data_IF_914107816223
#
_entry.id   IF_914107816223
#
_cell.length_a   1.000
_cell.length_b   1.000
_cell.length_c   1.000
_cell.angle_alpha   90.00
_cell.angle_beta   90.00
_cell.angle_gamma   90.00
#
_symmetry.space_group_name_H-M   'P 1'
#
loop_
_entity.id
_entity.type
_entity.pdbx_description
1 polymer ?
#
# COMPACT_ATOMS: atom_id res chain seq x y z
N UNK A 1 -0.16 11.98 -1.52
CA UNK A 1 -0.65 11.24 -2.32
C UNK A 1 -0.48 11.58 -4.04
N UNK A 2 -0.90 12.74 -4.71
CA UNK A 2 -0.64 13.17 -5.65
C UNK A 2 0.44 13.04 -6.81
N UNK A 3 1.43 14.10 -5.60
CA UNK A 3 2.85 13.62 -5.92
C UNK A 3 3.46 12.03 -5.77
N UNK A 4 3.15 11.38 -4.84
CA UNK A 4 3.83 10.19 -5.34
C UNK A 4 3.04 9.09 -6.47
N UNK A 5 1.57 9.33 -6.68
CA UNK A 5 1.05 9.52 -7.78
C UNK A 5 1.81 9.53 -9.32
N UNK A 6 2.16 10.72 -9.35
CA UNK A 6 2.50 11.34 -10.21
C UNK A 6 4.02 10.96 -10.94
N UNK A 7 4.98 10.72 -9.43
CA UNK A 7 5.95 9.78 -9.38
C UNK A 7 6.43 8.28 -9.77
N UNK A 8 4.91 7.53 -9.41
CA UNK A 8 5.40 6.44 -9.87
C UNK A 8 4.76 6.60 -11.70
N UNK A 9 3.89 7.05 -12.06
CA UNK A 9 3.27 7.46 -13.36
C UNK A 9 4.73 7.74 -14.06
N UNK A 10 5.67 8.77 -13.78
CA UNK A 10 6.77 9.45 -14.33
C UNK A 10 7.92 7.61 -14.11
N UNK A 11 7.62 7.54 -13.32
CA UNK A 11 9.05 5.67 -13.02
C UNK A 11 8.64 4.80 -13.90
N UNK A 12 7.51 4.32 -14.72
CA UNK A 12 6.85 3.72 -15.39
C UNK A 12 7.20 4.50 -16.60
N UNK A 13 7.36 5.20 -17.27
CA UNK A 13 7.11 6.00 -18.30
C UNK A 13 8.55 6.46 -18.99
N UNK A 14 9.30 6.15 -17.69
CA UNK A 14 10.54 6.53 -18.07
C UNK A 14 11.78 5.93 -18.85
N UNK A 15 12.66 5.76 -19.60
CA UNK A 15 13.22 4.56 -20.24
C UNK A 15 14.87 4.93 -19.75
N UNK A 16 14.69 6.41 -19.16
CA UNK A 16 16.49 7.18 -18.82
C UNK A 16 16.51 6.13 -17.27
N UNK A 17 17.36 5.71 -17.21
CA UNK A 17 17.59 4.86 -15.87
C UNK A 17 18.56 5.40 -14.85
N UNK A 18 19.13 6.74 -15.31
CA UNK A 18 19.41 7.83 -14.29
C UNK A 18 18.48 8.92 -13.34
N UNK A 19 17.40 8.71 -14.69
CA UNK A 19 15.99 9.35 -14.36
C UNK A 19 15.10 8.66 -13.23
N UNK A 20 15.29 7.31 -13.62
CA UNK A 20 14.58 6.12 -12.99
C UNK A 20 15.03 5.77 -11.30
N UNK A 21 16.07 6.18 -11.60
CA UNK A 21 17.04 5.72 -9.90
C UNK A 21 16.38 6.64 -9.29
N UNK A 22 16.14 8.51 -10.16
CA UNK A 22 15.90 9.51 -8.88
C UNK A 22 15.02 9.48 -8.50
N UNK A 23 13.94 9.04 -9.25
CA UNK A 23 12.21 9.09 -9.16
C UNK A 23 12.01 7.65 -8.29
N UNK A 24 12.88 6.80 -8.36
CA UNK A 24 12.68 5.75 -7.20
C UNK A 24 13.18 6.04 -6.15
N UNK A 25 14.03 6.83 -5.83
CA UNK A 25 14.79 7.71 -4.47
C UNK A 25 13.84 8.73 -4.24
N UNK A 26 13.09 9.78 -4.90
CA UNK A 26 12.04 10.32 -4.54
C UNK A 26 10.67 9.38 -3.77
N UNK A 27 10.42 8.19 -4.75
CA UNK A 27 9.03 7.39 -4.35
C UNK A 27 9.31 6.91 -2.96
N UNK A 28 10.78 6.52 -2.29
CA UNK A 28 10.87 5.83 -1.38
C UNK A 28 10.81 7.07 0.06
N UNK A 29 11.47 8.11 -0.16
CA UNK A 29 11.54 9.20 0.41
C UNK A 29 9.54 9.80 0.64
N UNK A 30 8.89 10.00 -0.26
CA UNK A 30 7.43 10.14 -0.17
C UNK A 30 6.72 9.34 0.53
N UNK A 31 6.82 7.64 0.80
CA UNK A 31 6.16 6.74 1.02
C UNK A 31 6.84 6.68 2.69
N UNK A 32 7.92 6.98 2.67
CA UNK A 32 8.33 7.36 3.98
C UNK A 32 8.07 7.89 4.56
N UNK A 33 7.72 9.49 4.38
CA UNK A 33 7.38 11.08 4.56
C UNK A 33 5.51 10.42 5.18
N UNK A 34 4.57 9.70 3.99
CA UNK A 34 3.41 9.45 4.12
C UNK A 34 3.46 8.15 5.29
N UNK A 35 3.87 7.51 6.09
CA UNK A 35 3.94 6.39 6.54
C UNK A 35 4.11 7.27 8.22
N UNK A 36 5.43 8.04 8.62
CA UNK A 36 5.55 8.96 9.26
C UNK A 36 4.57 9.78 9.84
N UNK A 37 3.62 10.20 9.03
CA UNK A 37 2.51 11.37 9.19
C UNK A 37 1.27 10.47 9.56
N UNK A 38 1.13 9.70 8.85
CA UNK A 38 0.03 8.28 9.51
C UNK A 38 0.09 7.93 10.71
N UNK A 39 1.55 7.43 10.98
CA UNK A 39 1.91 6.78 12.53
C UNK A 39 1.84 8.22 13.65
N UNK A 40 2.47 9.17 13.15
CA UNK A 40 1.83 10.56 13.99
C UNK A 40 0.31 10.50 14.22
N UNK A 41 -0.46 10.80 12.79
CA UNK A 41 -1.76 10.70 13.24
C UNK A 41 -2.82 9.46 14.53
N UNK A 42 -2.08 8.43 14.08
CA UNK A 42 -2.52 7.44 14.98
C UNK A 42 -2.07 7.45 16.25
N UNK A 43 -1.14 7.87 16.64
CA UNK A 43 -0.26 7.91 18.06
C UNK A 43 -1.03 8.73 19.07
N UNK A 44 -1.41 10.43 18.32
CA UNK A 44 -2.40 11.55 18.81
C UNK A 44 -3.73 11.19 19.05
N UNK A 45 -4.68 10.08 18.13
CA UNK A 45 -5.85 9.68 18.13
C UNK A 45 -5.67 8.45 19.55
N UNK A 46 -4.39 8.04 19.59
CA UNK A 46 -4.24 6.70 20.99
C UNK A 46 -4.28 8.04 22.01
N UNK A 47 -3.62 8.99 22.22
CA UNK A 47 -3.64 10.48 23.52
C UNK A 47 -4.71 10.75 23.90
N UNK A 48 -5.73 10.99 22.74
CA UNK A 48 -6.56 11.62 22.94
C UNK A 48 -7.76 10.33 23.40
N UNK A 49 -7.83 9.13 22.91
CA UNK A 49 -8.69 8.16 23.55
C UNK A 49 -8.16 7.79 25.21
N UNK A 50 -6.77 7.78 25.38
CA UNK A 50 -6.50 7.65 26.78
C UNK A 50 -6.45 9.02 27.90
N UNK A 51 -6.71 9.87 27.04
CA UNK A 51 -7.43 11.55 27.78
C UNK A 51 -8.52 11.05 28.51
N UNK A 52 -9.82 11.11 27.18
CA UNK A 52 -10.85 10.69 27.43
C UNK A 52 -11.11 9.55 28.57
N UNK A 53 -10.69 8.98 28.33
CA UNK A 53 -10.84 7.46 29.19
C UNK A 53 -10.57 8.22 31.19
N UNK A 54 -9.74 9.06 31.19
CA UNK A 54 -9.02 9.55 32.38
C UNK A 54 -10.23 10.26 32.65
N UNK A 55 -10.86 10.74 31.89
CA UNK A 55 -12.08 11.46 32.46
C UNK A 55 -13.68 11.13 32.99
N UNK A 56 -13.45 9.19 32.73
CA UNK A 56 -14.39 8.34 32.58
C UNK A 56 -14.15 7.59 33.62
N UNK A 57 -13.03 7.76 34.48
CA UNK A 57 -12.53 6.77 36.11
C UNK A 57 -13.75 6.96 37.17
N UNK A 58 -14.44 8.08 37.19
CA UNK A 58 -15.61 7.84 38.40
C UNK A 58 -16.54 8.51 37.59
N UNK A 59 -18.32 8.02 38.81
CA UNK A 59 -19.02 8.40 37.94
C UNK A 59 -19.24 10.12 38.29
N UNK A 60 -19.10 10.94 39.72
CA UNK A 60 -18.67 12.08 39.73
C UNK A 60 -17.65 12.79 38.44
N UNK A 61 -16.77 12.24 38.78
CA UNK A 61 -15.99 13.00 37.10
C UNK A 61 -16.36 12.87 35.43
N UNK A 62 -17.48 11.74 35.51
CA UNK A 62 -17.93 11.52 34.05
C UNK A 62 -18.75 12.90 33.91
N UNK A 63 -20.22 12.62 35.53
CA UNK A 63 -21.16 13.56 35.71
C UNK A 63 -20.35 15.13 35.08
N UNK A 64 -19.27 15.69 36.09
CA UNK A 64 -19.12 17.01 35.52
C UNK A 64 -18.60 17.65 33.91
N UNK A 65 -18.17 16.54 33.67
CA UNK A 65 -17.19 16.42 32.44
C UNK A 65 -17.81 15.67 30.70
N UNK A 66 -19.37 15.40 31.37
CA UNK A 66 -20.27 14.28 30.82
C UNK A 66 -19.96 15.47 28.98
N UNK A 67 -20.32 16.86 28.89
CA UNK A 67 -20.30 17.48 27.45
C UNK A 67 -18.90 17.36 26.98
N UNK A 68 -17.70 17.42 27.74
CA UNK A 68 -16.17 17.62 27.36
C UNK A 68 -16.24 15.99 26.67
N UNK A 69 -16.10 15.04 27.38
CA UNK A 69 -16.34 13.82 26.52
C UNK A 69 -17.02 13.45 24.91
N UNK A 70 -18.36 13.84 25.40
CA UNK A 70 -19.17 13.70 24.21
C UNK A 70 -18.12 14.58 23.07
N UNK A 71 -17.99 15.49 23.14
CA UNK A 71 -16.66 16.44 22.03
C UNK A 71 -16.03 15.54 21.78
N UNK A 72 -15.39 15.37 22.87
CA UNK A 72 -13.66 14.54 22.65
C UNK A 72 -14.02 13.03 21.97
N UNK A 73 -15.25 12.07 22.03
CA UNK A 73 -15.19 10.72 21.27
C UNK A 73 -15.91 11.44 20.14
N UNK A 74 -16.79 12.29 19.71
CA UNK A 74 -17.45 12.71 18.08
C UNK A 74 -16.03 12.93 17.49
N UNK A 75 -15.21 13.69 18.27
CA UNK A 75 -14.22 14.74 17.35
C UNK A 75 -13.16 13.04 16.92
N UNK A 76 -12.96 12.29 18.38
CA UNK A 76 -11.67 10.88 17.90
C UNK A 76 -12.82 10.28 16.50
N UNK A 77 -13.75 9.74 16.60
CA UNK A 77 -14.39 9.21 15.83
C UNK A 77 -14.29 9.79 14.17
N UNK A 78 -14.36 11.06 14.42
CA UNK A 78 -14.73 11.67 12.51
C UNK A 78 -12.89 11.68 12.29
N UNK A 79 -12.12 11.65 13.48
CA UNK A 79 -10.66 11.83 12.77
C UNK A 79 -9.96 10.47 12.34
N UNK A 80 -10.57 9.39 13.46
CA UNK A 80 -10.11 7.93 13.34
C UNK A 80 -10.86 7.58 11.67
N UNK A 81 -12.18 7.94 11.37
CA UNK A 81 -12.42 7.83 9.79
C UNK A 81 -11.68 8.36 8.72
N UNK A 82 -11.61 9.64 9.34
CA UNK A 82 -10.73 10.20 8.12
C UNK A 82 -9.56 9.75 8.06
N UNK A 83 -8.36 9.40 8.42
CA UNK A 83 -7.41 8.83 9.01
C UNK A 83 -7.67 7.13 8.20
N UNK A 84 -8.36 6.66 8.58
CA UNK A 84 -8.88 5.42 7.86
C UNK A 84 -9.33 5.48 5.84
N UNK A 85 -9.89 6.61 5.76
CA UNK A 85 -9.76 6.93 4.30
C UNK A 85 -9.22 7.38 3.65
N UNK A 86 -7.83 7.95 4.27
CA UNK A 86 -6.77 8.52 3.43
C UNK A 86 -5.61 7.43 3.50
N UNK A 87 -5.62 6.56 4.67
CA UNK A 87 -5.16 5.10 4.19
C UNK A 87 -5.57 4.30 3.36
N UNK A 88 -6.91 3.95 3.39
CA UNK A 88 -7.60 3.38 2.12
C UNK A 88 -6.87 3.85 0.74
N UNK A 89 -6.87 5.09 0.56
CA UNK A 89 -7.39 5.90 -1.05
C UNK A 89 -5.46 5.56 -1.23
N UNK A 90 -4.37 5.19 0.45
CA UNK A 90 -2.91 5.00 -0.43
C UNK A 90 -2.86 3.55 -0.77
N UNK A 91 -3.61 2.74 0.29
CA UNK A 91 -3.72 1.32 -0.25
C UNK A 91 -3.67 1.30 -1.87
N UNK A 92 -4.61 1.93 -2.41
CA UNK A 92 -5.69 2.20 -3.81
C UNK A 92 -4.52 2.69 -4.93
N UNK A 93 -3.71 3.52 -4.38
CA UNK A 93 -2.61 4.64 -5.23
C UNK A 93 -1.62 2.83 -5.49
N UNK A 94 -0.87 2.55 -4.17
CA UNK A 94 -0.32 1.50 -3.99
C UNK A 94 -0.48 0.48 -5.46
N UNK A 95 -1.72 -0.33 -5.20
CA UNK A 95 -1.94 -1.61 -5.58
C UNK A 95 -2.08 -1.21 -6.85
N UNK A 96 -2.77 0.41 -7.09
CA UNK A 96 -2.34 0.74 -8.73
C UNK A 96 -1.32 0.47 -9.60
N UNK A 97 -0.31 1.60 -8.59
CA UNK A 97 0.64 1.56 -9.03
C UNK A 97 1.83 0.08 -9.08
N UNK A 98 1.37 -0.71 -8.47
CA UNK A 98 1.97 -2.22 -8.53
C UNK A 98 1.66 -2.85 -9.55
N UNK A 99 0.56 -2.85 -9.96
CA UNK A 99 -0.21 -3.73 -11.38
C UNK A 99 0.50 -2.86 -12.40
N UNK A 100 0.45 -1.95 -12.33
CA UNK A 100 1.18 -0.87 -13.44
C UNK A 100 2.46 -1.65 -14.27
N UNK A 101 3.24 -1.59 -12.80
CA UNK A 101 4.50 -2.54 -12.99
C UNK A 101 4.53 -3.78 -13.48
N UNK A 102 3.81 -4.43 -13.24
CA UNK A 102 3.55 -5.96 -13.11
C UNK A 102 3.05 -5.81 -14.86
N UNK A 103 2.24 -4.79 -15.20
CA UNK A 103 1.69 -4.75 -16.89
C UNK A 103 2.44 -4.30 -17.88
N UNK A 104 3.80 -3.51 -17.30
CA UNK A 104 5.01 -2.86 -18.30
C UNK A 104 5.50 -4.58 -18.02
N UNK A 105 6.33 -4.60 -16.93
CA UNK A 105 7.19 -6.07 -17.33
C UNK A 105 6.34 -6.94 -18.30
N UNK A 106 5.47 -7.19 -18.14
CA UNK A 106 4.77 -8.01 -19.54
C UNK A 106 4.84 -7.62 -20.61
N UNK A 107 4.56 -6.37 -20.57
CA UNK A 107 4.67 -5.34 -21.76
C UNK A 107 6.27 -5.81 -22.80
N UNK A 108 7.37 -5.26 -21.84
CA UNK A 108 8.57 -5.57 -22.20
C UNK A 108 8.73 -6.57 -22.14
N UNK A 109 8.67 -7.95 -22.11
CA UNK A 109 8.85 -9.27 -22.10
C UNK A 109 8.21 -9.70 -23.35
N UNK A 110 6.62 -8.68 -23.88
CA UNK A 110 6.63 -9.41 -25.06
C UNK A 110 7.20 -8.83 -26.10
N UNK A 111 7.48 -7.51 -26.22
CA UNK A 111 8.44 -6.95 -27.08
C UNK A 111 9.72 -7.38 -27.36
N UNK A 112 10.54 -7.52 -26.40
CA UNK A 112 11.65 -8.31 -26.54
C UNK A 112 11.99 -9.85 -26.95
N UNK A 113 10.98 -11.06 -26.38
CA UNK A 113 11.05 -12.13 -26.46
C UNK A 113 10.31 -12.65 -27.65
N UNK A 114 10.36 -13.41 -28.33
CA UNK A 114 10.32 -14.38 -29.77
C UNK A 114 10.12 -15.92 -29.44
N UNK A 115 9.15 -16.58 -29.64
CA UNK A 115 8.74 -17.85 -29.91
C UNK A 115 10.26 -18.73 -30.57
N UNK A 116 10.36 -19.95 -30.03
CA UNK A 116 11.20 -20.80 -31.03
C UNK A 116 11.33 -20.54 -32.36
N UNK A 117 10.04 -20.56 -33.28
CA UNK A 117 10.12 -20.07 -34.45
C UNK A 117 10.20 -18.39 -35.43
N UNK A 118 10.45 -18.01 -33.81
CA UNK A 118 10.48 -16.33 -34.44
C UNK A 118 8.81 -15.76 -34.39
N UNK A 119 7.88 -16.89 -33.56
CA UNK A 119 6.91 -15.37 -33.49
C UNK A 119 6.92 -14.97 -32.65
N UNK A 120 5.75 -13.58 -32.45
CA UNK A 120 5.68 -12.90 -31.53
C UNK A 120 4.92 -13.61 -30.54
N UNK A 121 5.56 -13.46 -28.82
CA UNK A 121 5.08 -14.42 -28.05
C UNK A 121 3.38 -13.41 -27.51
N UNK A 122 2.50 -14.59 -27.44
CA UNK A 122 1.13 -13.97 -26.92
C UNK A 122 1.20 -13.50 -25.29
N UNK A 123 -0.05 -12.81 -24.93
CA UNK A 123 -0.41 -12.41 -23.87
C UNK A 123 -0.63 -13.03 -22.70
N UNK A 124 -0.87 -14.49 -22.83
CA UNK A 124 -0.73 -15.16 -21.90
C UNK A 124 0.90 -15.67 -21.24
N UNK A 125 1.65 -16.13 -22.43
CA UNK A 125 3.22 -16.57 -21.94
C UNK A 125 3.68 -15.49 -21.61
N UNK A 126 3.15 -14.37 -22.22
CA UNK A 126 3.97 -13.12 -21.49
C UNK A 126 4.09 -12.57 -20.08
N UNK A 127 2.16 -12.94 -19.55
CA UNK A 127 2.26 -13.06 -18.32
C UNK A 127 2.91 -13.80 -17.36
N UNK A 128 3.16 -15.06 -17.53
CA UNK A 128 3.19 -16.10 -16.76
C UNK A 128 4.41 -16.04 -16.67
N UNK A 129 5.24 -15.85 -17.83
CA UNK A 129 6.80 -15.13 -17.73
C UNK A 129 7.35 -13.92 -16.99
N UNK A 130 6.59 -12.93 -16.99
CA UNK A 130 6.11 -11.69 -15.92
C UNK A 130 5.72 -12.35 -14.52
N UNK A 131 5.12 -13.47 -14.02
CA UNK A 131 4.97 -13.49 -12.52
C UNK A 131 6.24 -14.20 -12.23
N UNK A 132 6.85 -15.39 -13.20
CA UNK A 132 7.83 -16.40 -12.77
C UNK A 132 9.35 -15.23 -12.47
N UNK A 133 9.53 -14.34 -13.26
CA UNK A 133 10.58 -13.37 -12.74
C UNK A 133 10.45 -12.78 -11.70
N UNK A 134 9.01 -11.98 -12.07
CA UNK A 134 8.85 -11.77 -10.39
C UNK A 134 8.76 -12.12 -9.23
N UNK A 135 8.29 -13.66 -9.15
CA UNK A 135 7.93 -14.24 -7.90
C UNK A 135 9.20 -15.22 -7.60
N UNK A 136 9.51 -16.11 -8.35
CA UNK A 136 10.78 -17.02 -8.30
C UNK A 136 11.94 -16.52 -8.11
N UNK A 137 12.10 -15.58 -8.91
CA UNK A 137 13.72 -15.29 -9.01
C UNK A 137 14.37 -16.02 -10.51
N UNK A 138 13.46 -16.99 -10.99
CA UNK A 138 13.97 -17.74 -11.61
C UNK A 138 14.77 -17.09 -13.25
N UNK A 139 15.73 -16.60 -12.78
CA UNK A 139 16.51 -17.08 -14.42
C UNK A 139 16.08 -18.07 -15.61
N UNK A 140 14.90 -18.23 -15.85
CA UNK A 140 14.48 -18.69 -17.10
C UNK A 140 15.82 -18.51 -18.28
N UNK A 141 15.68 -19.57 -18.90
CA UNK A 141 16.67 -19.51 -20.03
C UNK A 141 16.55 -18.32 -21.18
N UNK A 142 15.18 -17.68 -21.29
CA UNK A 142 14.94 -16.96 -22.09
C UNK A 142 15.37 -15.60 -21.74
N UNK A 143 15.88 -15.22 -20.20
CA UNK A 143 16.48 -14.16 -19.95
C UNK A 143 18.44 -14.00 -19.72
N UNK A 144 18.55 -15.26 -20.31
CA UNK A 144 19.80 -14.88 -20.46
C UNK A 144 20.39 -14.30 -21.89
N UNK A 145 19.36 -14.12 -22.62
CA UNK A 145 19.60 -13.84 -24.22
C UNK A 145 19.69 -12.19 -23.96
N UNK A 146 19.12 -11.28 -22.86
CA UNK A 146 19.27 -10.00 -22.72
C UNK A 146 19.65 -9.20 -21.32
N UNK A 147 20.83 -9.27 -21.08
CA UNK A 147 21.36 -8.77 -19.74
C UNK A 147 20.63 -7.21 -19.36
N UNK A 148 20.69 -6.38 -20.02
CA UNK A 148 19.51 -5.21 -19.77
C UNK A 148 18.33 -5.60 -19.78
N UNK A 149 17.40 -6.13 -20.54
CA UNK A 149 16.23 -6.63 -19.86
C UNK A 149 15.89 -7.04 -18.86
N UNK A 150 16.70 -8.44 -17.86
CA UNK A 150 16.90 -8.76 -16.96
C UNK A 150 17.30 -7.34 -15.93
N UNK A 151 18.20 -6.75 -15.78
CA UNK A 151 18.49 -5.71 -14.75
C UNK A 151 16.87 -5.31 -14.92
N UNK A 152 16.69 -4.57 -16.18
CA UNK A 152 15.29 -3.60 -16.04
C UNK A 152 14.05 -4.06 -15.19
N UNK A 153 13.82 -5.58 -15.38
CA UNK A 153 12.74 -6.18 -14.63
C UNK A 153 13.49 -6.30 -13.30
N UNK A 154 14.44 -6.92 -12.77
CA UNK A 154 14.48 -7.01 -11.41
C UNK A 154 14.85 -6.04 -10.61
N UNK A 155 15.26 -4.37 -11.44
CA UNK A 155 14.96 -3.07 -11.05
C UNK A 155 12.98 -3.19 -10.94
N UNK A 156 11.86 -3.56 -11.03
CA UNK A 156 10.80 -3.06 -11.50
C UNK A 156 10.39 -4.27 -10.13
N UNK A 157 10.94 -5.19 -10.35
CA UNK A 157 10.73 -6.11 -8.84
C UNK A 157 10.81 -5.37 -7.33
N UNK A 158 11.64 -5.24 -7.72
CA UNK A 158 11.93 -3.99 -6.50
C UNK A 158 11.12 -3.33 -6.04
N UNK A 159 11.01 -2.25 -7.20
CA UNK A 159 9.76 -1.51 -6.77
C UNK A 159 8.32 -2.01 -6.50
N UNK A 160 8.09 -3.06 -6.94
CA UNK A 160 6.48 -3.98 -6.02
C UNK A 160 7.19 -4.62 -4.88
N UNK A 161 8.24 -4.91 -4.69
CA UNK A 161 8.60 -5.66 -3.05
C UNK A 161 8.50 -4.36 -2.41
N UNK A 162 9.15 -3.04 -2.76
CA UNK A 162 9.17 -2.06 -1.71
C UNK A 162 7.58 -1.57 -1.09
N UNK A 163 6.45 -1.89 -2.61
CA UNK A 163 5.11 -1.09 -2.19
C UNK A 163 4.86 -1.86 -1.55
N UNK A 164 4.43 -4.10 -1.32
CA UNK A 164 3.91 -4.34 -0.82
C UNK A 164 4.63 -4.49 0.75
N UNK A 165 5.53 -4.00 0.63
CA UNK A 165 6.21 -3.83 1.96
C UNK A 165 5.30 -2.72 2.27
N UNK A 166 5.51 -1.42 2.26
CA UNK A 166 4.48 0.00 2.30
C UNK A 166 3.20 -0.34 2.71
N UNK A 167 2.29 -1.46 1.99
CA UNK A 167 1.47 -2.01 1.94
C UNK A 167 0.91 -2.93 3.46
N UNK A 168 1.81 -3.68 3.65
CA UNK A 168 1.81 -4.50 4.86
C UNK A 168 2.12 -3.22 6.13
N UNK A 169 3.23 -2.64 6.25
CA UNK A 169 3.41 -1.62 7.18
C UNK A 169 1.62 -0.51 7.44
N UNK A 170 1.25 -0.51 6.76
CA UNK A 170 -0.02 0.03 6.45
C UNK A 170 -0.86 -0.75 7.43
N UNK A 171 -0.99 -1.64 6.71
CA UNK A 171 -2.28 -2.69 7.05
C UNK A 171 -1.85 -3.03 8.74
N UNK A 172 -0.92 -3.17 9.22
CA UNK A 172 -0.41 -3.37 10.76
C UNK A 172 -1.07 -2.04 11.33
N UNK A 173 -0.94 -0.96 10.99
CA UNK A 173 -1.82 0.45 11.40
C UNK A 173 -2.99 0.45 11.41
N UNK A 174 -3.99 0.05 10.60
CA UNK A 174 -5.04 -0.31 10.19
C UNK A 174 -5.38 -1.48 11.18
N UNK A 175 -5.04 -2.62 11.76
CA UNK A 175 -5.27 -3.16 12.94
C UNK A 175 -5.10 -2.42 14.04
N UNK A 176 -4.27 -1.94 14.19
CA UNK A 176 -3.92 -0.57 15.77
C UNK A 176 -5.08 -0.12 15.83
N UNK A 177 -5.08 0.58 14.52
CA UNK A 177 -6.68 1.37 14.63
C UNK A 177 -7.81 0.79 15.11
N UNK A 178 -8.29 -0.57 14.17
CA UNK A 178 -9.88 -0.92 14.23
C UNK A 178 -8.85 -1.48 16.32
N UNK A 179 -8.65 -1.61 16.53
CA UNK A 179 -8.43 -2.32 17.98
C UNK A 179 -8.73 -1.00 18.77
N UNK A 180 -8.25 -0.07 18.38
CA UNK A 180 -8.39 1.34 18.79
C UNK A 180 -9.65 1.24 19.15
N UNK A 181 -10.54 2.08 18.00
CA UNK A 181 -12.10 2.19 17.60
C UNK A 181 -12.97 0.98 18.32
N UNK A 182 -12.57 -0.70 18.74
CA UNK A 182 -13.49 -1.42 19.24
C UNK A 182 -13.60 -1.12 20.84
N UNK A 183 -12.23 -0.70 21.36
CA UNK A 183 -12.08 -0.46 22.87
C UNK A 183 -12.96 0.81 23.27
N UNK A 184 -13.46 1.49 22.24
CA UNK A 184 -14.34 2.78 22.64
C UNK A 184 -15.85 2.17 22.17
N UNK A 185 -16.16 1.03 22.08
CA UNK A 185 -17.39 0.05 21.94
C UNK A 185 -18.62 0.84 21.60
N UNK A 186 -18.89 1.92 21.16
CA UNK A 186 -20.51 2.12 20.73
C UNK A 186 -20.49 3.11 19.19
N UNK A 187 -19.01 2.83 18.52
CA UNK A 187 -19.51 3.64 17.21
C UNK A 187 -19.27 2.85 16.01
N UNK A 188 -18.84 1.92 15.83
CA UNK A 188 -17.85 0.82 15.27
C UNK A 188 -18.20 0.33 14.01
N UNK A 189 -19.81 0.75 13.03
CA UNK A 189 -20.08 0.28 12.09
C UNK A 189 -19.19 0.84 11.13
N UNK A 190 -19.15 1.83 10.83
CA UNK A 190 -18.20 2.76 9.44
C UNK A 190 -17.44 2.59 8.99
N UNK A 191 -16.31 2.00 10.35
CA UNK A 191 -14.69 1.52 10.21
C UNK A 191 -14.77 0.67 9.71
N UNK A 192 -15.30 -0.50 10.14
CA UNK A 192 -15.55 -1.87 10.30
C UNK A 192 -15.61 -2.05 8.56
N UNK A 193 -16.39 -1.41 7.83
CA UNK A 193 -16.66 -1.82 6.67
C UNK A 193 -15.90 -1.65 6.13
N UNK A 194 -15.27 0.03 6.28
CA UNK A 194 -14.14 0.22 4.94
C UNK A 194 -12.60 -0.82 5.33
N UNK A 195 -12.36 -1.26 6.52
CA UNK A 195 -11.24 -2.20 6.58
C UNK A 195 -11.16 -3.07 6.74
N UNK A 196 -12.33 -3.78 6.26
CA UNK A 196 -12.82 -5.05 6.14
C UNK A 196 -12.84 -5.02 4.87
N UNK A 197 -13.26 -4.31 3.68
CA UNK A 197 -13.14 -3.84 2.41
C UNK A 197 -11.28 -4.02 2.30
N UNK A 198 -10.13 -3.49 2.97
CA UNK A 198 -9.20 -2.76 2.41
C UNK A 198 -8.44 -4.44 2.87
N UNK A 199 -8.67 -5.44 3.84
CA UNK A 199 -8.28 -6.50 4.00
C UNK A 199 -8.39 -7.64 3.26
N UNK A 200 -9.44 -7.86 2.52
CA UNK A 200 -10.05 -8.50 1.51
C UNK A 200 -9.10 -8.16 0.27
N UNK A 201 -8.48 -7.02 0.11
CA UNK A 201 -8.04 -6.72 -0.92
C UNK A 201 -6.04 -7.17 -0.72
N UNK A 202 -5.73 -7.60 0.09
CA UNK A 202 -4.50 -8.15 0.33
C UNK A 202 -4.59 -9.52 0.14
N UNK A 203 -5.31 -10.13 0.77
CA UNK A 203 -5.93 -11.44 1.04
C UNK A 203 -5.71 -12.49 -0.13
N UNK A 204 -6.55 -11.73 -1.21
CA UNK A 204 -6.80 -12.21 -2.45
C UNK A 204 -5.50 -11.79 -3.36
N UNK A 205 -4.44 -10.96 -3.07
CA UNK A 205 -3.36 -10.82 -3.44
C UNK A 205 -2.15 -11.38 -3.00
N UNK A 206 -2.37 -12.05 -1.80
CA UNK A 206 -1.64 -13.00 -0.97
C UNK A 206 -1.80 -14.63 -1.01
N UNK A 207 -3.14 -15.07 -1.96
CA UNK A 207 -3.58 -16.23 -1.97
C UNK A 207 -4.26 -17.03 -2.96
N UNK A 208 -3.99 -16.12 -3.96
CA UNK A 208 -4.46 -16.51 -5.34
C UNK A 208 -2.88 -17.43 -6.34
N UNK A 209 -2.87 -18.82 -5.68
CA UNK A 209 -1.36 -19.18 -6.23
C UNK A 209 -1.17 -20.79 -5.24
N UNK A 210 -2.11 -21.63 -5.62
CA UNK A 210 -2.25 -23.22 -5.54
C UNK A 210 -2.29 -23.39 -7.21
#
# INVERSE_FOLDING_TARGET
MNELQQKHAENVQTVDPVRSKTLRDEIERLSRESYEKVTSAKDKLDAMSKNTAKLKVTPDSIQANSAVIRIEENQYMHLALKLTMVMTEYQRLQSTSAAFYKKQTQRQIKIKYTNADGSAIDDATAAHLAEQVLENNTSSYIFQQSKEVLASIIETRNDIYRIEQSMRELNQLFSDLAFLVNEQGELMDVILANVQQSIRYVEKGGHSGL
#
